data_IF_034266617630
#
_entry.id   IF_034266617630
#
_cell.length_a   1.000
_cell.length_b   1.000
_cell.length_c   1.000
_cell.angle_alpha   90.00
_cell.angle_beta   90.00
_cell.angle_gamma   90.00
#
_symmetry.space_group_name_H-M   'P 1'
#
loop_
_entity.id
_entity.type
_entity.pdbx_description
1 polymer ?
#
# COMPACT_ATOMS: atom_id res chain seq x y z
N UNK A 1 -72.59 0.24 -14.96
CA UNK A 1 -71.33 0.68 -16.20
C UNK A 1 -70.31 1.13 -15.12
N UNK A 2 -69.22 0.17 -14.73
CA UNK A 2 -68.45 0.25 -13.75
C UNK A 2 -66.97 0.23 -14.74
N UNK A 3 -66.29 1.33 -14.97
CA UNK A 3 -64.97 0.80 -15.18
C UNK A 3 -64.01 1.28 -14.32
N UNK A 4 -63.28 -0.20 -14.70
CA UNK A 4 -62.00 -0.33 -13.56
C UNK A 4 -61.08 0.22 -14.07
N UNK A 5 -60.00 1.29 -13.14
CA UNK A 5 -58.68 1.91 -13.21
C UNK A 5 -57.73 0.66 -13.01
N UNK A 6 -56.63 0.19 -13.59
CA UNK A 6 -55.95 -0.29 -13.16
C UNK A 6 -54.63 0.83 -12.96
N UNK A 7 -54.15 0.55 -12.22
CA UNK A 7 -53.10 1.22 -11.42
C UNK A 7 -51.92 0.34 -11.53
N UNK A 8 -51.16 0.55 -12.70
CA UNK A 8 -49.98 0.18 -12.63
C UNK A 8 -48.88 1.17 -12.01
N UNK A 9 -49.08 0.26 -10.33
CA UNK A 9 -47.63 0.58 -9.69
C UNK A 9 -46.55 0.07 -10.39
N UNK A 10 -45.34 0.88 -10.68
CA UNK A 10 -44.08 0.71 -11.63
C UNK A 10 -43.08 0.61 -10.15
N UNK A 11 -42.75 -0.48 -9.45
CA UNK A 11 -41.93 -0.37 -8.39
C UNK A 11 -40.77 -0.21 -9.31
N UNK A 12 -39.90 0.82 -9.17
CA UNK A 12 -38.30 1.12 -9.29
C UNK A 12 -37.74 0.60 -8.35
N UNK A 13 -37.30 -0.52 -8.33
CA UNK A 13 -36.12 -1.02 -7.60
C UNK A 13 -34.97 -0.68 -7.53
N UNK A 14 -34.43 0.80 -6.99
CA UNK A 14 -33.13 1.12 -6.89
C UNK A 14 -32.47 0.23 -5.99
N UNK A 15 -32.00 -0.81 -7.44
CA UNK A 15 -30.74 -1.20 -6.94
C UNK A 15 -29.47 -0.41 -6.48
N UNK A 16 -29.32 -0.50 -5.14
CA UNK A 16 -28.37 0.57 -4.56
C UNK A 16 -27.10 -0.42 -4.95
N UNK A 17 -26.43 0.10 -6.16
CA UNK A 17 -25.36 -0.46 -5.99
C UNK A 17 -24.35 0.21 -4.98
N UNK A 18 -23.93 -0.69 -4.17
CA UNK A 18 -23.02 -0.14 -2.67
C UNK A 18 -21.90 0.04 -3.59
N UNK A 19 -21.71 1.15 -4.11
CA UNK A 19 -20.20 1.39 -4.98
C UNK A 19 -19.01 1.37 -3.67
N UNK A 20 -18.87 -0.27 -3.61
CA UNK A 20 -17.60 -0.73 -3.15
C UNK A 20 -16.22 0.30 -3.30
N UNK A 21 -15.84 1.30 -2.70
CA UNK A 21 -14.69 1.95 -2.63
C UNK A 21 -14.02 1.29 -4.01
N UNK A 22 -13.39 2.12 -4.94
CA UNK A 22 -12.61 1.44 -5.78
C UNK A 22 -11.10 1.35 -5.01
N UNK A 23 -10.69 0.31 -4.67
CA UNK A 23 -9.18 0.54 -3.61
C UNK A 23 -8.50 0.72 -4.72
N UNK A 24 -7.86 -0.24 -5.96
CA UNK A 24 -7.10 0.33 -7.01
C UNK A 24 -7.61 0.84 -8.04
N UNK A 25 -7.36 2.23 -8.62
CA UNK A 25 -7.53 2.81 -9.79
C UNK A 25 -7.21 2.54 -11.00
N UNK A 26 -7.01 2.15 -11.84
CA UNK A 26 -6.34 2.09 -13.36
C UNK A 26 -5.79 3.36 -13.43
N UNK A 27 -4.94 3.58 -13.92
CA UNK A 27 -3.98 4.75 -14.25
C UNK A 27 -3.83 6.39 -13.24
N UNK A 28 -4.18 5.46 -12.05
CA UNK A 28 -3.25 5.91 -10.36
C UNK A 28 -2.07 5.86 -10.81
N UNK A 29 -1.15 6.55 -10.84
CA UNK A 29 0.35 6.75 -10.71
C UNK A 29 0.84 7.70 -9.31
N UNK A 30 1.43 7.36 -8.29
CA UNK A 30 2.07 7.68 -7.25
C UNK A 30 3.23 7.88 -7.27
N UNK A 31 3.48 8.68 -6.71
CA UNK A 31 5.56 9.19 -7.05
C UNK A 31 5.67 9.38 -5.57
N UNK A 32 6.55 9.08 -5.18
CA UNK A 32 7.37 9.42 -4.16
C UNK A 32 8.90 9.55 -3.98
N UNK A 33 9.41 10.52 -2.88
CA UNK A 33 10.59 10.40 -2.52
C UNK A 33 11.18 9.96 -1.43
N UNK A 34 12.27 9.48 -0.95
CA UNK A 34 12.92 9.14 -0.04
C UNK A 34 13.51 10.19 0.51
N UNK A 35 13.73 10.50 2.05
CA UNK A 35 14.82 10.72 2.06
C UNK A 35 15.50 10.47 3.41
N UNK A 36 16.92 10.56 3.53
CA UNK A 36 17.46 10.01 5.04
C UNK A 36 17.56 11.48 6.03
N UNK A 37 16.90 11.55 7.15
CA UNK A 37 17.12 12.20 7.98
C UNK A 37 18.20 12.21 9.46
N UNK A 38 19.15 12.20 9.47
CA UNK A 38 20.09 12.55 10.83
C UNK A 38 20.62 13.89 11.41
N UNK A 39 21.19 14.47 12.56
CA UNK A 39 21.29 15.19 13.16
C UNK A 39 21.94 15.71 12.42
N UNK A 40 23.51 15.12 11.64
CA UNK A 40 24.38 15.86 10.71
C UNK A 40 24.06 16.08 9.79
N UNK A 41 22.88 15.58 8.79
CA UNK A 41 22.66 15.63 7.78
C UNK A 41 21.03 15.51 7.31
N UNK A 42 21.37 17.13 6.93
CA UNK A 42 20.30 17.73 6.38
C UNK A 42 19.21 16.71 5.16
N UNK A 43 17.95 16.79 5.60
CA UNK A 43 16.59 16.28 5.08
C UNK A 43 17.23 15.88 3.50
N UNK A 44 17.99 14.80 3.01
CA UNK A 44 18.46 14.49 1.75
C UNK A 44 18.10 13.30 0.97
N UNK A 45 17.49 13.93 -0.26
CA UNK A 45 16.70 12.82 -0.94
C UNK A 45 17.72 11.89 -1.46
N UNK A 46 17.18 10.27 -0.82
CA UNK A 46 18.20 9.56 -1.54
C UNK A 46 17.64 8.60 -2.31
N UNK A 47 16.26 8.42 -2.48
CA UNK A 47 15.71 7.38 -3.36
C UNK A 47 14.16 8.18 -4.14
N UNK A 48 13.50 7.62 -4.75
CA UNK A 48 12.01 7.48 -5.85
C UNK A 48 11.84 5.89 -5.65
N UNK A 49 10.26 6.23 -5.32
CA UNK A 49 9.61 5.41 -5.59
C UNK A 49 8.36 5.86 -6.20
N UNK A 50 7.72 4.69 -7.53
CA UNK A 50 6.66 4.72 -8.32
C UNK A 50 5.73 3.52 -7.77
N UNK A 51 4.53 3.96 -7.85
CA UNK A 51 3.73 3.15 -7.80
C UNK A 51 2.25 3.12 -8.75
N UNK A 52 2.46 2.31 -9.91
CA UNK A 52 1.63 2.59 -10.80
C UNK A 52 0.42 1.46 -11.05
N UNK A 53 -0.96 1.90 -10.91
CA UNK A 53 -1.83 0.68 -11.40
C UNK A 53 -2.36 0.65 -12.76
N UNK A 54 -2.65 -0.20 -13.31
CA UNK A 54 -3.02 -0.86 -14.55
C UNK A 54 -4.25 -2.08 -14.41
N UNK A 55 -4.85 -2.23 -15.66
CA UNK A 55 -5.71 -3.30 -15.99
C UNK A 55 -4.65 -4.05 -16.73
N UNK A 56 -4.82 -5.23 -16.63
CA UNK A 56 -4.59 -6.68 -17.04
C UNK A 56 -4.87 -8.00 -16.92
N UNK A 57 -4.28 -8.47 -17.39
CA UNK A 57 -4.86 -10.22 -17.30
C UNK A 57 -4.02 -11.09 -16.73
N UNK A 58 -4.29 -12.05 -16.13
CA UNK A 58 -3.45 -12.79 -15.27
C UNK A 58 -4.47 -14.35 -15.80
N UNK A 59 -3.34 -15.38 -16.25
CA UNK A 59 -3.16 -16.33 -16.30
C UNK A 59 -5.41 -16.64 -17.40
N UNK A 60 -5.01 -15.66 -18.24
CA UNK A 60 -6.40 -15.43 -19.02
C UNK A 60 -7.45 -14.76 -17.90
N UNK A 61 -7.55 -14.35 -17.02
CA UNK A 61 -9.00 -13.51 -16.44
C UNK A 61 -8.49 -11.84 -15.68
N UNK A 62 -9.17 -11.15 -16.16
CA UNK A 62 -9.03 -9.97 -15.76
C UNK A 62 -8.46 -9.82 -14.37
N UNK A 63 -6.95 -9.15 -14.32
CA UNK A 63 -6.56 -8.38 -13.11
C UNK A 63 -6.16 -6.89 -13.17
N UNK A 64 -6.15 -6.23 -11.56
CA UNK A 64 -5.49 -4.68 -12.08
C UNK A 64 -4.63 -5.48 -11.38
N UNK A 65 -3.04 -4.98 -11.80
CA UNK A 65 -2.02 -5.16 -11.31
C UNK A 65 -1.23 -3.52 -11.10
N UNK A 66 -0.50 -3.62 -9.99
CA UNK A 66 -0.13 -2.49 -8.98
C UNK A 66 1.82 -2.79 -9.70
N UNK A 67 2.37 -2.04 -10.15
CA UNK A 67 3.43 -2.23 -10.25
C UNK A 67 4.47 -0.72 -9.25
N UNK A 68 5.07 -1.48 -8.38
CA UNK A 68 6.23 -0.30 -7.16
C UNK A 68 7.69 -0.43 -7.91
N UNK A 69 7.96 0.42 -8.30
CA UNK A 69 9.49 0.52 -8.42
C UNK A 69 10.09 1.57 -7.72
N UNK A 70 11.26 1.03 -7.07
CA UNK A 70 12.23 1.92 -6.14
C UNK A 70 13.83 2.07 -6.92
N UNK A 71 14.31 3.21 -6.90
CA UNK A 71 15.98 3.52 -6.93
C UNK A 71 16.19 4.41 -6.43
N UNK A 72 17.94 4.42 -5.98
CA UNK A 72 18.99 5.07 -5.60
C UNK A 72 18.28 6.26 -6.71
N UNK A 73 18.84 7.59 -6.00
CA UNK A 73 18.77 9.29 -7.06
C UNK A 73 20.58 8.67 -7.28
N UNK A 74 20.33 9.34 -8.72
CA UNK A 74 21.64 9.20 -9.58
C UNK A 74 23.34 9.94 -8.26
N UNK A 75 23.00 10.90 -7.57
CA UNK A 75 24.14 11.31 -6.59
C UNK A 75 24.45 10.38 -5.50
N UNK A 76 23.81 9.21 -5.19
CA UNK A 76 23.83 8.45 -3.99
C UNK A 76 24.16 7.14 -4.35
N UNK A 77 23.57 6.56 -5.95
CA UNK A 77 24.05 5.50 -5.99
C UNK A 77 24.92 4.29 -6.17
N UNK A 78 26.61 5.35 -5.76
CA UNK A 78 27.63 4.81 -5.74
C UNK A 78 28.06 4.42 -4.26
N UNK A 79 26.92 4.97 -3.12
CA UNK A 79 27.09 4.52 -2.04
C UNK A 79 26.24 3.11 -1.83
N UNK A 80 24.79 3.47 -2.70
CA UNK A 80 24.30 1.84 -2.65
C UNK A 80 23.33 2.09 -2.89
N UNK A 81 23.23 1.33 -4.46
CA UNK A 81 22.38 1.02 -5.27
C UNK A 81 21.47 0.16 -5.25
N UNK A 82 19.88 1.45 -5.23
CA UNK A 82 19.14 0.31 -4.70
C UNK A 82 18.30 0.37 -6.31
N UNK A 83 17.38 -0.61 -6.85
CA UNK A 83 16.94 -0.59 -7.99
C UNK A 83 15.38 -2.17 -7.56
N UNK A 84 14.45 -1.50 -7.23
CA UNK A 84 13.61 -2.56 -6.41
C UNK A 84 12.34 -2.57 -7.46
N UNK A 85 11.99 -3.70 -7.19
CA UNK A 85 10.75 -4.09 -8.59
C UNK A 85 9.52 -4.81 -7.45
N UNK A 86 8.17 -3.93 -7.37
CA UNK A 86 7.36 -5.29 -7.02
C UNK A 86 6.24 -5.35 -7.73
N UNK A 87 5.76 -6.06 -7.93
CA UNK A 87 4.32 -6.42 -8.87
C UNK A 87 3.12 -7.55 -8.42
N UNK A 88 2.37 -7.00 -8.35
CA UNK A 88 0.66 -7.50 -7.28
C UNK A 88 -0.23 -7.08 -8.42
N UNK A 89 -0.98 -8.68 -8.76
CA UNK A 89 -2.32 -9.04 -9.73
C UNK A 89 -3.32 -9.14 -8.27
N UNK A 90 -4.17 -8.52 -8.93
CA UNK A 90 -5.19 -8.38 -7.84
C UNK A 90 -6.76 -8.77 -8.64
N UNK A 91 -7.28 -9.65 -8.13
CA UNK A 91 -9.01 -9.63 -8.60
C UNK A 91 -9.50 -8.46 -8.15
N UNK A 92 -10.69 -8.23 -9.89
CA UNK A 92 -11.43 -7.17 -9.77
C UNK A 92 -12.45 -6.66 -8.80
N UNK A 93 -12.74 -8.49 -8.71
CA UNK A 93 -14.23 -8.25 -8.33
C UNK A 93 -14.08 -8.65 -6.30
N UNK A 94 -13.47 -9.22 -6.10
CA UNK A 94 -12.94 -10.04 -4.36
C UNK A 94 -12.08 -8.58 -3.87
N UNK A 95 -11.11 -7.83 -4.91
CA UNK A 95 -9.92 -6.87 -4.15
C UNK A 95 -9.02 -7.69 -3.69
N UNK A 96 -8.88 -9.05 -3.90
CA UNK A 96 -7.66 -9.79 -3.21
C UNK A 96 -6.57 -9.97 -4.24
N UNK A 97 -5.48 -10.14 -3.80
CA UNK A 97 -4.08 -10.40 -4.59
C UNK A 97 -4.31 -11.98 -4.88
N UNK A 98 -3.71 -11.98 -6.13
CA UNK A 98 -3.76 -13.28 -6.70
C UNK A 98 -1.92 -13.85 -6.98
N UNK A 99 -1.52 -12.91 -7.01
CA UNK A 99 -0.26 -13.03 -6.98
C UNK A 99 0.84 -11.92 -7.03
N UNK A 100 1.72 -11.80 -6.20
CA UNK A 100 2.70 -10.62 -5.58
C UNK A 100 4.55 -11.49 -6.44
N UNK A 101 4.70 -10.31 -6.78
CA UNK A 101 6.43 -10.55 -7.06
C UNK A 101 7.40 -9.65 -6.72
N UNK A 102 8.62 -10.26 -6.30
CA UNK A 102 9.79 -9.04 -5.77
C UNK A 102 10.87 -9.32 -6.44
N UNK A 103 11.28 -8.23 -7.65
CA UNK A 103 12.97 -8.72 -7.48
C UNK A 103 13.49 -7.20 -7.33
N UNK A 104 14.71 -7.75 -5.94
CA UNK A 104 15.13 -6.56 -5.16
C UNK A 104 16.71 -7.00 -5.10
N UNK A 105 16.96 -5.14 -5.92
CA UNK A 105 18.84 -5.13 -6.27
C UNK A 105 18.85 -3.70 -5.06
N UNK A 106 19.95 -4.54 -4.09
CA UNK A 106 20.66 -3.44 -2.87
C UNK A 106 21.92 -3.58 -2.98
N UNK A 107 22.78 -3.00 -3.86
CA UNK A 107 24.33 -2.96 -3.90
C UNK A 107 24.33 -4.38 -4.28
N UNK A 108 25.07 -5.04 -3.85
CA UNK A 108 25.31 -6.63 -3.85
C UNK A 108 24.61 -7.75 -3.17
N UNK A 109 23.60 -7.34 -2.82
CA UNK A 109 22.05 -8.26 -2.29
C UNK A 109 20.97 -8.40 -3.33
N UNK A 110 20.79 -9.73 -4.08
CA UNK A 110 19.77 -9.76 -4.71
C UNK A 110 18.92 -10.73 -4.24
N UNK A 111 17.35 -10.55 -4.17
CA UNK A 111 16.53 -11.29 -3.41
C UNK A 111 15.83 -10.94 -4.41
N UNK A 112 14.82 -12.16 -5.07
CA UNK A 112 13.67 -12.33 -5.77
C UNK A 112 12.47 -13.42 -4.72
N UNK A 113 11.34 -12.91 -4.75
CA UNK A 113 10.10 -13.94 -4.72
C UNK A 113 8.73 -13.39 -5.34
N UNK A 114 8.30 -14.86 -4.86
CA UNK A 114 6.98 -14.90 -5.84
C UNK A 114 5.98 -15.96 -4.43
N UNK A 115 4.29 -14.86 -4.64
CA UNK A 115 3.30 -15.74 -3.87
C UNK A 115 2.76 -15.82 -4.60
N UNK A 116 2.03 -17.18 -4.90
CA UNK A 116 0.72 -17.72 -5.58
C UNK A 116 -0.31 -17.87 -4.21
N UNK A 117 -1.35 -16.98 -4.02
CA UNK A 117 -2.98 -17.07 -3.13
C UNK A 117 -3.70 -18.03 -3.70
N UNK A 118 -3.84 -19.07 -3.04
CA UNK A 118 -4.93 -20.06 -2.71
C UNK A 118 -6.20 -19.86 -1.99
N UNK A 119 -7.50 -18.93 -2.19
CA UNK A 119 -7.97 -18.30 -1.34
C UNK A 119 -9.56 -19.21 -1.15
N UNK A 120 -9.52 -20.10 -1.97
CA UNK A 120 -10.51 -21.57 -2.02
C UNK A 120 -9.79 -22.72 -0.47
N UNK A 121 -8.68 -22.33 -0.64
CA UNK A 121 -7.72 -23.30 0.69
C UNK A 121 -7.54 -22.74 1.51
N UNK A 122 -7.56 -20.89 1.52
CA UNK A 122 -6.47 -20.15 2.86
C UNK A 122 -5.28 -20.43 2.68
N UNK A 123 -4.44 -20.88 1.63
CA UNK A 123 -3.02 -20.92 1.55
C UNK A 123 -2.42 -19.98 0.59
N UNK A 124 -1.26 -19.90 0.82
CA UNK A 124 0.14 -19.13 0.00
C UNK A 124 0.77 -19.88 0.00
N UNK A 125 1.07 -20.25 -1.31
CA UNK A 125 2.59 -20.72 -1.81
C UNK A 125 3.27 -19.38 -1.97
N UNK A 126 4.40 -19.64 -1.37
CA UNK A 126 5.84 -18.62 -1.28
C UNK A 126 6.82 -19.45 -2.36
N UNK A 127 7.96 -18.97 -3.10
CA UNK A 127 9.12 -19.13 -3.54
C UNK A 127 9.99 -17.77 -3.33
N UNK A 128 11.16 -18.21 -2.91
CA UNK A 128 12.13 -17.05 -3.31
C UNK A 128 13.64 -17.77 -3.57
N UNK A 129 14.20 -16.55 -3.64
CA UNK A 129 15.82 -17.25 -3.66
C UNK A 129 16.45 -16.19 -3.33
N UNK A 130 18.02 -15.86 -2.91
CA UNK A 130 18.65 -14.72 -2.76
C UNK A 130 19.87 -14.76 -3.52
N UNK A 131 20.94 -14.03 -3.50
CA UNK A 131 22.48 -14.53 -4.53
C UNK A 131 22.79 -15.63 -3.54
N UNK A 132 23.54 -16.87 -4.60
CA UNK A 132 24.60 -17.82 -4.00
C UNK A 132 23.75 -18.97 -3.01
N UNK A 133 22.02 -18.70 -3.12
CA UNK A 133 21.29 -19.41 -2.37
C UNK A 133 20.67 -20.13 -3.65
N UNK A 134 20.39 -21.09 -3.51
CA UNK A 134 19.18 -22.18 -3.90
C UNK A 134 17.58 -21.47 -3.37
N UNK A 135 16.38 -21.97 -4.95
CA UNK A 135 15.21 -21.54 -4.45
C UNK A 135 14.88 -22.18 -3.06
N UNK A 136 14.00 -21.59 -2.81
CA UNK A 136 13.19 -22.03 -1.57
C UNK A 136 11.57 -21.81 -1.70
N UNK A 137 11.08 -22.80 -1.10
CA UNK A 137 9.55 -22.61 -1.23
C UNK A 137 8.65 -23.16 -0.24
N UNK A 138 7.83 -22.81 0.40
CA UNK A 138 6.63 -22.91 1.69
C UNK A 138 4.99 -22.80 1.10
N UNK A 139 4.57 -23.51 1.71
CA UNK A 139 3.01 -23.38 1.65
C UNK A 139 2.72 -23.35 2.87
N UNK A 140 2.34 -21.84 3.14
CA UNK A 140 1.41 -21.43 4.35
C UNK A 140 -0.07 -21.24 4.40
N UNK A 141 -0.53 -21.43 5.04
CA UNK A 141 -1.98 -20.82 5.71
C UNK A 141 -2.09 -19.40 6.34
N UNK A 142 -3.24 -18.86 5.46
CA UNK A 142 -3.58 -17.54 6.02
C UNK A 142 -4.74 -16.98 6.03
N UNK A 143 -5.21 -16.49 6.64
CA UNK A 143 -6.65 -15.74 6.88
C UNK A 143 -7.52 -15.41 6.08
N UNK A 144 -8.56 -14.96 6.35
CA UNK A 144 -9.46 -13.95 4.72
C UNK A 144 -9.01 -12.65 4.33
N UNK A 145 -8.03 -12.54 5.70
CA UNK A 145 -7.08 -10.88 5.77
C UNK A 145 -5.69 -11.11 5.55
N UNK A 146 -5.31 -11.99 5.09
CA UNK A 146 -4.02 -12.17 4.05
C UNK A 146 -3.73 -11.22 3.23
N UNK A 147 -2.60 -10.60 3.59
CA UNK A 147 -2.20 -9.49 2.31
C UNK A 147 -1.00 -9.77 1.89
N UNK A 148 -0.05 -9.30 0.95
CA UNK A 148 1.12 -8.59 0.65
C UNK A 148 1.23 -7.73 0.87
N UNK A 149 2.70 -7.35 0.92
CA UNK A 149 3.10 -5.97 1.42
C UNK A 149 2.66 -4.65 0.80
N UNK A 150 2.57 -5.26 -0.49
CA UNK A 150 1.94 -3.87 -1.67
C UNK A 150 0.27 -3.40 -0.84
N UNK A 151 -0.12 -4.56 -1.29
CA UNK A 151 -1.69 -4.83 -0.67
C UNK A 151 -2.06 -4.38 0.65
N UNK A 152 -1.26 -4.13 1.49
CA UNK A 152 -1.42 -3.27 2.60
C UNK A 152 -1.12 -2.00 2.60
N UNK A 153 -0.21 -1.20 1.69
CA UNK A 153 -0.49 0.45 1.60
C UNK A 153 -1.83 0.57 0.98
N UNK A 154 -2.46 0.08 0.11
CA UNK A 154 -4.03 -0.10 -0.38
C UNK A 154 -5.04 0.20 0.67
N UNK A 155 -4.25 -0.89 1.91
CA UNK A 155 -5.56 -1.00 2.56
C UNK A 155 -6.06 -0.39 3.51
N UNK A 156 -5.53 0.70 3.94
CA UNK A 156 -5.54 2.13 4.78
C UNK A 156 -7.08 3.10 3.61
N UNK A 157 -7.40 2.83 2.36
CA UNK A 157 -8.13 3.32 1.90
C UNK A 157 -9.64 2.70 1.77
N UNK A 158 -9.80 1.61 2.41
CA UNK A 158 -11.25 0.59 2.49
C UNK A 158 -11.89 1.12 3.99
N UNK A 159 -10.50 1.90 4.82
CA UNK A 159 -11.29 2.37 5.96
C UNK A 159 -12.70 3.42 6.00
N UNK A 160 -13.67 2.83 6.39
CA UNK A 160 -14.95 3.97 6.19
C UNK A 160 -14.41 5.28 7.42
N UNK A 161 -14.20 6.60 6.91
CA UNK A 161 -14.22 7.70 7.66
C UNK A 161 -14.82 7.84 9.21
N UNK A 162 -16.16 7.16 9.27
CA UNK A 162 -17.52 7.21 10.29
C UNK A 162 -16.26 6.15 11.71
N UNK A 163 -15.76 5.24 11.19
CA UNK A 163 -14.72 4.88 12.36
C UNK A 163 -13.40 5.26 12.51
N UNK A 164 -12.60 6.18 11.61
CA UNK A 164 -11.29 6.49 11.95
C UNK A 164 -11.34 7.73 12.68
N UNK A 165 -11.31 7.56 14.29
CA UNK A 165 -11.57 8.46 15.03
C UNK A 165 -10.45 7.67 16.23
N UNK A 166 -10.26 8.24 17.49
CA UNK A 166 -9.73 7.84 18.63
C UNK A 166 -10.36 6.36 19.41
N UNK A 167 -9.10 5.40 19.78
CA UNK A 167 -9.57 4.05 20.17
C UNK A 167 -9.38 3.37 18.38
N UNK A 168 -9.62 3.72 17.63
CA UNK A 168 -9.29 3.05 16.57
C UNK A 168 -8.27 2.59 16.41
N UNK A 169 -8.20 1.10 16.24
CA UNK A 169 -7.17 0.08 16.04
C UNK A 169 -7.65 -0.98 14.78
N UNK A 170 -6.62 -1.30 13.97
CA UNK A 170 -6.35 -2.44 13.08
C UNK A 170 -5.25 -3.29 13.05
N UNK A 171 -5.54 -4.97 13.01
CA UNK A 171 -4.03 -5.47 12.79
C UNK A 171 -4.28 -6.53 11.56
N UNK A 172 -3.74 -5.94 10.66
CA UNK A 172 -3.67 -6.72 8.98
C UNK A 172 -2.41 -7.95 9.03
N UNK A 173 -2.83 -8.91 8.46
CA UNK A 173 -2.30 -10.18 7.93
C UNK A 173 -0.66 -9.92 7.25
N UNK A 174 0.00 -10.14 7.35
CA UNK A 174 1.04 -9.53 5.90
C UNK A 174 1.92 -11.01 5.46
N UNK A 175 1.70 -11.07 4.61
CA UNK A 175 2.56 -12.48 4.22
C UNK A 175 3.86 -12.07 4.16
N UNK A 176 4.99 -12.88 4.44
CA UNK A 176 6.51 -12.85 3.62
C UNK A 176 6.69 -14.36 3.29
N UNK A 177 7.90 -14.07 3.05
CA UNK A 177 8.50 -15.50 2.14
C UNK A 177 8.17 -16.72 3.22
N UNK A 178 8.67 -16.69 4.28
CA UNK A 178 8.56 -18.09 4.93
C UNK A 178 7.73 -17.44 5.79
N UNK A 179 7.18 -16.93 6.29
CA UNK A 179 5.99 -16.19 7.23
C UNK A 179 4.69 -15.58 7.18
N UNK A 180 4.09 -15.65 8.00
CA UNK A 180 3.22 -14.73 8.59
C UNK A 180 3.29 -13.39 9.51
N UNK A 181 3.30 -12.38 9.34
CA UNK A 181 3.42 -11.23 10.56
C UNK A 181 1.71 -10.31 10.35
N UNK A 182 2.17 -9.90 11.50
CA UNK A 182 1.20 -8.55 11.47
C UNK A 182 1.88 -7.15 12.05
N UNK A 183 0.96 -6.25 11.16
CA UNK A 183 1.04 -4.99 10.66
C UNK A 183 -0.25 -4.09 11.72
N UNK A 184 0.21 -3.60 12.78
CA UNK A 184 -0.96 -3.00 13.24
C UNK A 184 -0.92 -1.79 13.33
N UNK A 185 -1.92 -0.90 12.93
CA UNK A 185 -2.08 0.33 12.66
C UNK A 185 -3.61 0.88 13.54
N UNK A 186 -2.78 1.94 14.39
CA UNK A 186 -3.62 3.10 15.14
C UNK A 186 -3.67 4.24 14.93
N UNK A 187 -5.46 4.85 15.24
CA UNK A 187 -4.99 6.19 14.83
C UNK A 187 -4.58 7.01 15.84
N UNK A 188 -3.60 8.07 15.82
CA UNK A 188 -2.71 9.10 16.08
C UNK A 188 -3.15 10.52 16.08
N UNK A 189 -4.18 11.03 15.47
CA UNK A 189 -5.08 12.37 15.08
C UNK A 189 -5.21 12.78 13.61
N UNK A 190 -5.79 13.83 13.24
CA UNK A 190 -5.60 14.73 12.27
C UNK A 190 -5.15 15.77 12.29
N UNK A 191 -4.09 16.01 11.52
CA UNK A 191 -3.40 16.90 11.89
C UNK A 191 -3.24 17.60 10.20
N UNK A 192 -2.36 19.22 10.46
CA UNK A 192 -1.94 19.77 8.74
C UNK A 192 -0.34 19.35 8.59
N UNK A 193 -0.38 17.96 7.70
CA UNK A 193 0.72 17.95 7.29
C UNK A 193 1.30 18.48 5.90
N UNK A 194 2.59 19.38 6.06
CA UNK A 194 3.32 19.89 5.11
C UNK A 194 4.07 18.59 4.19
N UNK A 195 3.64 18.66 2.94
CA UNK A 195 4.36 18.04 1.93
C UNK A 195 5.49 18.61 1.35
N UNK A 196 6.81 18.36 1.53
CA UNK A 196 7.84 18.89 0.18
C UNK A 196 7.38 18.60 -0.95
N UNK A 197 7.11 20.35 -1.79
CA UNK A 197 7.16 20.45 -3.11
C UNK A 197 5.41 20.44 -3.57
N UNK A 198 4.69 19.93 -2.91
CA UNK A 198 3.28 19.92 -2.85
C UNK A 198 2.65 20.84 -2.01
N UNK A 199 2.79 21.11 -0.50
CA UNK A 199 2.20 22.24 -0.05
C UNK A 199 1.75 21.49 1.29
N UNK A 200 0.79 22.34 1.84
CA UNK A 200 -0.30 21.61 3.07
C UNK A 200 -1.09 21.16 3.01
N UNK A 201 -1.90 19.85 3.32
CA UNK A 201 -2.46 19.00 3.69
C UNK A 201 -3.44 18.73 4.87
N UNK A 202 -4.71 18.57 4.86
CA UNK A 202 -4.89 17.82 6.11
C UNK A 202 -4.82 16.35 5.71
N UNK A 203 -4.35 16.04 7.45
CA UNK A 203 -3.85 14.57 6.68
C UNK A 203 -4.49 13.76 8.42
N UNK A 204 -5.14 12.18 8.17
CA UNK A 204 -5.24 11.37 9.12
C UNK A 204 -3.66 10.80 9.58
N UNK A 205 -3.61 10.91 10.61
CA UNK A 205 -2.33 10.34 10.76
C UNK A 205 -2.07 8.64 11.73
N UNK A 206 -1.43 7.86 11.30
CA UNK A 206 -1.36 6.77 11.92
C UNK A 206 -0.10 6.10 12.44
N UNK A 207 -0.38 5.73 13.75
CA UNK A 207 1.35 4.66 14.42
C UNK A 207 0.92 3.02 14.15
N UNK A 208 2.00 2.67 13.48
CA UNK A 208 2.00 2.07 12.75
C UNK A 208 3.32 0.97 13.57
N UNK A 209 2.82 -0.42 13.89
CA UNK A 209 3.65 -1.16 14.04
C UNK A 209 4.00 -2.77 13.66
N UNK A 210 5.03 -2.70 12.95
CA UNK A 210 5.30 -4.32 12.44
C UNK A 210 6.22 -5.03 13.34
N UNK A 211 5.51 -6.32 13.54
CA UNK A 211 6.37 -7.63 14.03
C UNK A 211 7.02 -8.46 13.22
N UNK A 212 8.29 -8.02 13.63
CA UNK A 212 9.54 -8.33 12.87
C UNK A 212 10.55 -9.24 12.85
N UNK A 213 10.84 -10.76 12.85
CA UNK A 213 11.78 -11.27 13.48
C UNK A 213 13.20 -11.46 12.32
N UNK A 214 13.70 -10.64 12.26
CA UNK A 214 14.84 -10.61 11.62
C UNK A 214 15.44 -9.29 10.71
N UNK A 215 15.56 -8.53 11.28
CA UNK A 215 16.48 -7.03 10.84
C UNK A 215 16.66 -6.86 9.25
N UNK A 216 16.30 -6.27 8.47
CA UNK A 216 16.43 -5.14 8.35
C UNK A 216 16.35 -3.56 7.75
N UNK A 217 15.71 -3.11 8.40
CA UNK A 217 15.91 -1.84 8.90
C UNK A 217 14.90 -1.86 10.07
N UNK A 218 13.92 -2.47 10.70
CA UNK A 218 12.80 -2.09 11.60
C UNK A 218 13.32 -3.20 12.91
N UNK A 219 13.99 -2.86 13.53
CA UNK A 219 13.96 -3.60 14.88
C UNK A 219 12.17 -3.79 15.52
N UNK A 220 12.46 -5.15 16.12
CA UNK A 220 11.24 -5.85 16.51
C UNK A 220 10.64 -4.91 17.20
N UNK A 221 9.42 -4.45 17.19
CA UNK A 221 8.92 -3.34 17.55
C UNK A 221 8.60 -2.49 17.19
N UNK A 222 10.00 -1.66 16.63
CA UNK A 222 9.82 -0.23 16.01
C UNK A 222 8.64 0.24 14.91
N UNK A 223 8.21 1.54 15.77
CA UNK A 223 6.95 2.33 15.32
C UNK A 223 7.46 2.94 14.44
N UNK A 224 6.54 3.20 13.31
CA UNK A 224 6.89 4.31 12.37
C UNK A 224 5.53 5.03 12.03
N UNK A 225 5.43 6.04 11.54
CA UNK A 225 4.57 6.85 11.33
C UNK A 225 4.01 7.05 10.02
N UNK A 226 2.31 7.05 9.44
CA UNK A 226 1.92 7.24 8.44
C UNK A 226 0.80 8.39 8.34
N UNK A 227 1.32 9.46 7.54
CA UNK A 227 -0.08 10.21 7.33
C UNK A 227 -0.41 10.01 6.01
N UNK A 228 -2.03 10.08 5.95
CA UNK A 228 -2.68 9.37 4.82
C UNK A 228 -3.36 10.89 4.74
N UNK A 229 -4.22 11.15 3.44
CA UNK A 229 -4.47 12.53 2.82
C UNK A 229 -6.40 12.15 3.69
N UNK A 230 -6.92 13.41 4.36
CA UNK A 230 -7.84 13.13 4.74
C UNK A 230 -9.17 13.70 3.69
N UNK A 231 -9.43 12.89 2.84
CA UNK A 231 -10.37 12.97 1.95
C UNK A 231 -10.71 11.76 1.28
N UNK A 232 -11.77 11.43 0.31
CA UNK A 232 -11.67 9.94 -0.11
C UNK A 232 -10.79 9.06 -0.83
N UNK A 233 -9.68 9.73 -1.01
CA UNK A 233 -8.54 8.89 -1.88
C UNK A 233 -7.43 8.19 -0.90
N UNK A 234 -7.37 8.87 0.26
CA UNK A 234 -6.80 8.13 1.75
C UNK A 234 -5.95 7.45 1.09
N UNK A 235 -4.78 8.72 0.44
CA UNK A 235 -3.51 7.85 -0.35
C UNK A 235 -2.19 8.70 0.69
N UNK A 236 -1.08 7.83 0.86
CA UNK A 236 -0.44 8.12 1.79
C UNK A 236 0.57 9.51 1.15
N UNK A 237 0.42 10.83 2.12
CA UNK A 237 1.38 11.50 1.76
C UNK A 237 2.40 11.82 2.45
N UNK A 238 2.81 10.89 3.54
CA UNK A 238 4.02 11.18 4.11
C UNK A 238 4.18 10.17 4.99
N UNK A 239 5.53 9.29 5.17
CA UNK A 239 6.01 8.23 6.20
C UNK A 239 7.29 7.98 6.33
N UNK A 240 6.82 8.22 7.74
CA UNK A 240 8.19 8.20 8.73
C UNK A 240 8.34 7.46 9.13
N UNK A 241 9.48 6.69 9.28
CA UNK A 241 10.36 5.27 10.21
C UNK A 241 11.61 5.26 10.85
N UNK A 242 11.34 5.77 12.06
CA UNK A 242 12.97 5.84 12.60
C UNK A 242 13.87 4.83 12.21
N UNK A 243 15.60 4.80 12.11
CA UNK A 243 16.16 3.80 12.08
C UNK A 243 16.82 3.79 13.37
N UNK A 244 18.27 3.35 13.36
CA UNK A 244 19.22 3.03 14.46
C UNK A 244 19.78 4.27 14.73
N UNK A 245 20.07 5.32 13.07
CA UNK A 245 20.62 6.55 13.80
C UNK A 245 19.44 7.57 12.41
N UNK A 246 18.98 8.18 13.20
CA UNK A 246 18.17 8.94 12.63
C UNK A 246 16.69 8.81 11.97
N UNK A 247 15.93 8.68 10.69
CA UNK A 247 14.51 8.21 10.32
C UNK A 247 14.96 8.17 9.25
N UNK A 248 14.29 7.23 7.87
CA UNK A 248 14.14 7.48 6.45
C UNK A 248 12.30 8.14 6.31
N UNK A 249 12.39 9.06 5.41
CA UNK A 249 11.16 9.12 5.23
C UNK A 249 10.10 9.26 3.82
N UNK A 250 9.26 8.96 3.79
CA UNK A 250 8.94 9.05 2.24
C UNK A 250 7.62 10.01 1.83
N UNK A 251 7.79 10.83 0.86
CA UNK A 251 6.77 12.04 0.85
C UNK A 251 6.44 11.54 -0.37
N UNK A 252 5.16 11.91 -0.70
CA UNK A 252 4.35 11.90 -2.27
C UNK A 252 4.95 13.45 -2.69
N UNK A 253 5.71 13.21 -3.76
CA UNK A 253 6.14 14.24 -4.87
C UNK A 253 5.49 14.55 -6.49
N UNK A 254 4.29 13.84 -6.73
CA UNK A 254 3.51 13.78 -7.67
C UNK A 254 2.21 12.70 -7.73
N UNK A 255 1.13 12.66 -8.19
CA UNK A 255 0.31 11.97 -8.59
C UNK A 255 -0.44 12.69 -9.38
N UNK A 256 -0.97 11.24 -10.61
CA UNK A 256 -1.91 11.07 -11.27
C UNK A 256 -2.93 10.00 -11.65
N UNK A 257 -4.14 10.54 -12.38
CA UNK A 257 -4.88 8.98 -12.16
C UNK A 257 -5.65 9.24 -11.21
N UNK A 258 -6.24 10.03 -9.95
CA UNK A 258 -6.38 9.90 -8.39
C UNK A 258 -8.11 9.49 -8.81
N UNK A 259 -8.50 8.84 -8.43
CA UNK A 259 -10.47 8.84 -9.01
C UNK A 259 -11.06 10.03 -8.12
N UNK A 260 -10.91 10.59 -7.17
CA UNK A 260 -11.34 11.96 -6.95
C UNK A 260 -10.54 12.66 -6.77
N UNK A 261 -10.71 14.20 -6.93
CA UNK A 261 -10.44 15.38 -6.57
C UNK A 261 -9.01 15.02 -5.11
N UNK A 262 -8.34 15.66 -4.41
CA UNK A 262 -7.29 15.59 -3.85
C UNK A 262 -7.60 17.03 -2.73
N UNK A 263 -9.08 16.79 -2.58
CA UNK A 263 -9.89 17.77 -1.46
C UNK A 263 -9.26 18.37 -0.21
N UNK A 264 -8.26 17.26 0.22
CA UNK A 264 -7.62 17.57 1.75
C UNK A 264 -6.61 18.84 1.76
N UNK A 265 -6.40 19.10 0.08
CA UNK A 265 -4.85 20.13 0.26
C UNK A 265 -5.62 21.76 0.19
N UNK A 266 -4.61 22.28 1.12
CA UNK A 266 -5.09 23.62 2.01
C UNK A 266 -4.61 24.66 1.15
N UNK A 267 -5.34 25.21 0.35
CA UNK A 267 -4.79 26.50 -0.50
C UNK A 267 -4.74 27.28 0.41
N UNK A 268 -3.53 28.11 0.14
CA UNK A 268 -3.07 29.32 0.64
C UNK A 268 -4.10 30.52 0.72
#
# INVERSE_FOLDING_TARGET
>A
MMRRFFLIVIAFAFATISAKAQLYVPGETLNYRMSYRAKLFPNTEVAKVTMRTTETTLDGQPAYKVHGHGETAKAFSWILPVKDTYMVWVAPKTLRTKRFEADIHEGDYTFKSAFVFDWENLKVHTRWSSRNRPEKKKTMNISPAGMDAVSLYYNLRTVPDSIIKEGFARDLEMVLEDTVRYLSFRYDGREIKKVKGLGKFNAIKFRCKIATSDGFSFTDGTEFMVWISDDRNKIPLYIESPIKVGSVCAYLSSYEGLRYPLDCFIKK
#
